data_IF_965978462291
#
_entry.id   IF_965978462291
#
_cell.length_a   1.000
_cell.length_b   1.000
_cell.length_c   1.000
_cell.angle_alpha   90.00
_cell.angle_beta   90.00
_cell.angle_gamma   90.00
#
_symmetry.space_group_name_H-M   'P 1'
#
loop_
_entity.id
_entity.type
_entity.pdbx_description
1 polymer ?
#
# COMPACT_ATOMS: atom_id res chain seq x y z
N UNK A 1 -15.35 -10.51 -39.53
CA UNK A 1 -14.84 -11.34 -38.56
C UNK A 1 -12.99 -11.10 -38.60
N UNK A 2 -12.26 -10.30 -38.15
CA UNK A 2 -11.40 -9.65 -38.07
C UNK A 2 -10.30 -10.85 -38.56
N UNK A 3 -9.36 -11.38 -39.17
CA UNK A 3 -8.13 -12.19 -39.91
C UNK A 3 -7.08 -12.26 -38.17
N UNK A 4 -7.37 -11.95 -37.12
CA UNK A 4 -6.81 -11.72 -35.54
C UNK A 4 -7.26 -12.96 -34.94
N UNK A 5 -6.46 -13.85 -34.74
CA UNK A 5 -6.51 -14.99 -33.48
C UNK A 5 -6.57 -14.00 -32.23
N UNK A 6 -8.03 -14.64 -31.65
CA UNK A 6 -8.46 -14.26 -30.33
C UNK A 6 -7.49 -14.59 -28.89
N UNK A 7 -6.67 -13.84 -28.51
CA UNK A 7 -5.48 -14.40 -27.47
C UNK A 7 -6.00 -14.94 -26.41
N UNK A 8 -6.90 -13.52 -25.68
CA UNK A 8 -8.07 -13.55 -24.46
C UNK A 8 -9.15 -14.85 -24.42
N UNK A 9 -9.10 -15.96 -24.51
CA UNK A 9 -10.31 -16.35 -25.03
C UNK A 9 -10.24 -17.13 -23.74
N UNK A 10 -11.38 -18.17 -24.01
CA UNK A 10 -12.21 -18.84 -22.63
C UNK A 10 -11.13 -19.92 -22.19
N UNK A 11 -10.41 -20.71 -22.84
CA UNK A 11 -9.35 -21.36 -22.44
C UNK A 11 -7.97 -20.58 -21.49
N UNK A 12 -7.57 -19.14 -22.11
CA UNK A 12 -6.99 -18.17 -21.41
C UNK A 12 -7.09 -18.08 -19.81
N UNK A 13 -8.32 -17.27 -20.15
CA UNK A 13 -8.63 -17.19 -18.38
C UNK A 13 -8.96 -18.61 -17.31
N UNK A 14 -9.09 -20.08 -17.96
CA UNK A 14 -9.25 -21.23 -16.89
C UNK A 14 -7.55 -21.19 -16.45
N UNK A 15 -6.76 -20.75 -16.90
CA UNK A 15 -5.15 -20.49 -16.74
C UNK A 15 -4.49 -19.44 -15.89
N UNK A 16 -5.61 -18.45 -15.86
CA UNK A 16 -5.27 -17.47 -15.56
C UNK A 16 -4.81 -16.73 -14.25
N UNK A 17 -3.24 -17.15 -13.46
CA UNK A 17 -3.83 -16.80 -12.19
C UNK A 17 -3.45 -15.01 -11.77
N UNK A 18 -4.61 -14.65 -10.72
CA UNK A 18 -4.50 -13.05 -10.96
C UNK A 18 -3.38 -12.45 -9.54
N UNK A 19 -3.03 -11.60 -9.95
CA UNK A 19 -1.62 -10.98 -9.09
C UNK A 19 -2.56 -10.95 -7.59
N UNK A 20 -2.10 -10.40 -6.40
CA UNK A 20 -2.65 -10.45 -5.29
C UNK A 20 -3.60 -8.73 -5.51
N UNK A 21 -4.47 -8.58 -4.85
CA UNK A 21 -5.67 -7.53 -4.92
C UNK A 21 -5.02 -5.77 -5.33
N UNK A 22 -3.68 -5.85 -4.25
CA UNK A 22 -3.23 -4.10 -4.26
C UNK A 22 -2.01 -4.27 -5.17
N UNK A 23 -1.91 -5.35 -5.51
CA UNK A 23 -0.56 -5.12 -6.31
C UNK A 23 -1.44 -5.08 -8.35
N UNK A 24 -2.20 -5.36 -8.71
CA UNK A 24 -3.61 -4.98 -9.46
C UNK A 24 -3.68 -3.66 -9.59
N UNK A 25 -4.23 -3.52 -8.64
CA UNK A 25 -4.59 -1.41 -8.30
C UNK A 25 -2.96 -0.97 -8.24
N UNK A 26 -1.70 -1.30 -8.51
CA UNK A 26 -0.46 -0.71 -8.44
C UNK A 26 0.00 0.09 -7.20
N UNK A 27 -0.78 -0.24 -5.99
CA UNK A 27 -0.90 0.29 -4.54
C UNK A 27 -0.12 -0.09 -4.10
N UNK A 28 0.95 -0.98 -3.94
CA UNK A 28 1.85 -1.92 -3.01
C UNK A 28 2.61 -2.72 -3.86
N UNK A 29 3.84 -2.57 -3.77
CA UNK A 29 5.28 -3.24 -3.54
C UNK A 29 5.37 -4.40 -2.75
N UNK A 30 5.12 -5.76 -2.73
CA UNK A 30 4.48 -6.72 -1.82
C UNK A 30 6.25 -6.88 -1.45
N UNK A 31 7.18 -6.78 -2.71
CA UNK A 31 8.88 -6.97 -2.07
C UNK A 31 9.33 -6.28 -1.19
N UNK A 32 9.23 -5.30 -1.40
CA UNK A 32 9.83 -4.06 -0.09
C UNK A 32 8.80 -4.23 0.88
N UNK A 33 7.65 -4.72 1.05
CA UNK A 33 7.09 -4.51 2.06
C UNK A 33 7.33 -4.97 2.78
N UNK A 34 6.79 -7.10 2.20
CA UNK A 34 7.53 -7.87 3.14
C UNK A 34 9.26 -7.49 3.90
N UNK A 35 9.97 -7.24 3.26
CA UNK A 35 11.24 -6.57 3.49
C UNK A 35 11.39 -6.02 5.13
N UNK A 36 10.13 -4.62 5.25
CA UNK A 36 10.13 -3.81 5.79
C UNK A 36 9.34 -4.13 6.77
N UNK A 37 8.18 -5.01 6.52
CA UNK A 37 7.40 -5.54 7.93
C UNK A 37 7.58 -6.45 8.87
N UNK A 38 8.42 -7.57 8.25
CA UNK A 38 9.30 -8.54 8.27
C UNK A 38 9.50 -8.36 9.67
N UNK A 39 9.41 -8.71 10.94
CA UNK A 39 10.34 -8.83 11.97
C UNK A 39 11.52 -9.94 12.99
N UNK A 40 12.20 -10.00 13.29
CA UNK A 40 13.41 -11.43 13.92
C UNK A 40 12.19 -11.65 14.66
N UNK A 41 12.17 -13.46 14.21
CA UNK A 41 11.36 -13.80 15.19
C UNK A 41 11.90 -14.04 17.08
N UNK A 42 12.98 -13.67 17.18
CA UNK A 42 13.29 -13.34 18.59
C UNK A 42 12.95 -12.17 19.26
N UNK A 43 12.45 -11.26 18.14
CA UNK A 43 11.70 -10.36 19.19
C UNK A 43 10.06 -10.54 19.59
N UNK A 44 9.96 -12.01 19.10
CA UNK A 44 8.39 -12.03 19.52
C UNK A 44 7.20 -11.33 18.48
N UNK A 45 6.48 -10.83 20.07
CA UNK A 45 5.20 -9.73 19.77
C UNK A 45 5.93 -8.36 19.69
N UNK A 46 6.74 -8.38 19.83
CA UNK A 46 7.56 -6.59 19.62
C UNK A 46 7.20 -6.08 18.26
N UNK A 47 6.00 -5.29 18.24
CA UNK A 47 5.91 -4.15 16.92
C UNK A 47 7.08 -4.03 16.40
N UNK A 48 6.94 -4.11 15.05
CA UNK A 48 7.96 -3.19 14.33
C UNK A 48 7.10 -2.01 13.50
N UNK A 49 7.40 -0.78 14.00
CA UNK A 49 6.88 0.58 13.65
C UNK A 49 7.45 0.98 12.20
N UNK A 50 6.50 1.25 11.21
CA UNK A 50 7.06 2.08 10.22
C UNK A 50 6.10 3.16 9.82
N UNK A 51 7.01 4.77 9.45
CA UNK A 51 6.71 5.49 8.64
C UNK A 51 5.94 5.56 7.38
N UNK A 52 4.68 5.52 7.34
CA UNK A 52 4.27 5.77 5.81
C UNK A 52 3.91 6.99 5.31
N UNK A 53 4.62 7.43 4.54
CA UNK A 53 4.40 8.45 3.77
C UNK A 53 4.04 8.52 2.27
N UNK A 54 2.78 9.59 2.02
CA UNK A 54 1.76 8.94 0.60
C UNK A 54 1.49 10.56 0.43
N UNK A 55 2.58 10.79 -0.63
CA UNK A 55 1.96 12.05 -1.50
C UNK A 55 0.92 11.99 -2.65
N UNK A 56 -0.29 12.55 -2.20
CA UNK A 56 -1.29 12.73 -3.15
C UNK A 56 -1.00 13.65 -4.23
N UNK A 57 -2.24 14.15 -4.89
CA UNK A 57 -1.86 15.47 -5.95
C UNK A 57 -2.07 16.80 -4.87
N UNK A 58 -2.30 17.16 -3.69
CA UNK A 58 -3.26 18.08 -2.81
C UNK A 58 -2.73 17.76 -1.76
N UNK A 59 -2.42 16.38 -1.07
CA UNK A 59 -2.05 16.67 0.23
C UNK A 59 -1.20 15.36 0.37
N UNK A 60 -0.32 15.42 1.56
CA UNK A 60 1.01 15.10 2.08
C UNK A 60 0.40 14.20 3.25
N UNK A 61 0.00 12.60 3.27
CA UNK A 61 -0.42 11.78 4.35
C UNK A 61 0.78 11.21 5.26
N UNK A 62 1.19 10.69 5.94
CA UNK A 62 2.34 10.40 7.46
C UNK A 62 1.84 9.54 8.37
N UNK A 63 1.53 8.30 8.05
CA UNK A 63 1.26 7.51 9.02
C UNK A 63 2.17 6.48 9.79
N UNK A 64 1.83 6.37 11.44
CA UNK A 64 2.97 5.45 11.98
C UNK A 64 1.83 3.92 12.01
N UNK A 65 2.52 2.93 11.57
CA UNK A 65 1.93 2.33 11.98
C UNK A 65 2.77 0.68 11.63
N UNK A 66 1.93 -0.30 12.39
CA UNK A 66 2.83 -1.42 12.28
C UNK A 66 1.49 -2.80 12.08
N UNK A 67 1.93 -4.26 11.91
CA UNK A 67 1.86 -5.08 10.93
C UNK A 67 1.30 -6.00 11.90
N UNK A 68 -0.26 -6.28 11.73
CA UNK A 68 -0.84 -7.43 12.30
C UNK A 68 -1.52 -8.28 11.32
N UNK A 69 -1.98 -9.71 11.41
CA UNK A 69 -2.08 -10.83 10.60
C UNK A 69 -3.57 -10.42 10.02
N UNK A 70 -4.45 -9.38 10.81
CA UNK A 70 -5.23 -8.85 10.36
C UNK A 70 -5.36 -7.63 9.79
N UNK A 71 -4.65 -7.18 9.33
CA UNK A 71 -3.97 -5.86 8.95
C UNK A 71 -2.84 -5.08 9.86
N UNK A 72 -2.64 -3.71 8.58
CA UNK A 72 -2.02 -2.47 9.62
C UNK A 72 -3.02 -1.92 10.37
N UNK A 73 -2.12 -2.14 11.94
CA UNK A 73 -3.06 -0.86 12.90
C UNK A 73 -1.99 0.65 12.68
N UNK A 74 -2.78 1.23 12.50
CA UNK A 74 -1.91 2.87 12.79
C UNK A 74 -2.14 3.39 14.10
N UNK A 75 -1.24 4.13 14.60
CA UNK A 75 -0.95 4.23 15.82
C UNK A 75 -1.21 5.97 16.11
N UNK A 76 -0.69 6.42 14.85
CA UNK A 76 -0.69 8.22 14.56
C UNK A 76 -0.48 8.22 13.29
N UNK A 77 -1.86 9.52 12.67
CA UNK A 77 -1.60 9.88 11.64
C UNK A 77 -1.93 11.41 11.84
N UNK A 78 -0.87 11.76 10.98
CA UNK A 78 -1.09 13.51 9.93
C UNK A 78 -1.18 13.81 8.61
N UNK A 79 -1.78 14.65 8.31
CA UNK A 79 -2.04 15.38 7.62
C UNK A 79 -1.88 16.70 6.92
N UNK A 80 -1.32 17.07 5.96
CA UNK A 80 -0.80 18.31 5.19
C UNK A 80 -2.61 19.23 5.11
N UNK A 81 -3.16 18.78 5.37
CA UNK A 81 -4.62 19.93 5.32
C UNK A 81 -4.62 20.64 6.55
N UNK A 82 -4.08 19.55 7.92
CA UNK A 82 -3.92 20.33 8.72
C UNK A 82 -2.91 21.39 9.55
N UNK A 83 -2.09 21.49 8.54
CA UNK A 83 -1.05 22.50 9.05
C UNK A 83 -1.48 23.63 8.84
N UNK A 84 -2.40 24.43 7.93
CA UNK A 84 -2.97 25.57 8.92
C UNK A 84 -3.19 26.28 10.00
N UNK A 85 -3.78 24.74 10.95
CA UNK A 85 -3.94 25.62 12.06
C UNK A 85 -3.35 25.59 13.26
N UNK A 86 -1.91 25.25 12.94
CA UNK A 86 -0.35 25.29 13.10
C UNK A 86 0.28 26.83 12.37
N UNK A 87 -0.52 27.58 11.85
CA UNK A 87 0.41 28.80 11.08
C UNK A 87 0.85 28.81 9.68
N UNK A 88 0.75 27.61 9.09
CA UNK A 88 1.30 27.02 7.90
C UNK A 88 0.47 27.03 6.89
N UNK A 89 0.48 28.14 5.78
CA UNK A 89 -0.94 27.98 4.71
C UNK A 89 -0.26 27.10 3.87
N UNK A 90 -1.01 26.23 3.86
CA UNK A 90 -0.52 25.35 2.65
C UNK A 90 -1.57 25.21 1.52
N UNK A 91 -1.10 25.70 -0.23
CA UNK A 91 -1.50 26.04 -0.84
C UNK A 91 -2.52 24.81 -1.52
N UNK A 92 -3.27 24.46 -1.39
CA UNK A 92 -4.10 22.68 -1.81
C UNK A 92 -4.72 23.03 -3.16
#
# INVERSE_FOLDING_TARGET
MGLVKVVKNKAYFKRYQVKLKRRRQGKTDYYARKRLTVQDKNKYNTPKYRLIVRFTNKDVIAQIAYSKIEGDVIVASAYSHELPAFGIKVRV
#
